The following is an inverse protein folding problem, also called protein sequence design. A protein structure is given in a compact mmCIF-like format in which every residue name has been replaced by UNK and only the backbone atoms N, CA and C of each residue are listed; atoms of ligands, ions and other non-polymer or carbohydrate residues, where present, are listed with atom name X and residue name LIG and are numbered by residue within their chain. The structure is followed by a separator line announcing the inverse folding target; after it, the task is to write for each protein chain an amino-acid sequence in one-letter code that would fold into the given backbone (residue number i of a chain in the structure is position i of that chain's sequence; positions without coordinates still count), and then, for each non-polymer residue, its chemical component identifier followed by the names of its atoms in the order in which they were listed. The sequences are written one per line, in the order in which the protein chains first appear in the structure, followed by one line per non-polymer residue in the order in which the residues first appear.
data_IF_124928612729
#
_entry.id   IF_124928612729
#
_cell.length_a   1.000
_cell.length_b   1.000
_cell.length_c   1.000
_cell.angle_alpha   90.00
_cell.angle_beta   90.00
_cell.angle_gamma   90.00
#
_symmetry.space_group_name_H-M   'P 1'
#
loop_
_entity.id
_entity.type
_entity.pdbx_description
1 polymer ?
#
# COMPACT_ATOMS: atom_id res chain seq x y z
N UNK A 1 0.93 11.23 4.97
CA UNK A 1 2.05 11.21 3.89
C UNK A 1 1.73 10.11 2.74
N UNK A 2 1.17 10.41 1.41
CA UNK A 2 0.56 9.55 0.39
C UNK A 2 2.16 8.97 -0.21
N UNK A 3 1.92 7.97 -0.10
CA UNK A 3 3.79 6.89 -0.60
C UNK A 3 3.40 6.70 -2.19
N UNK A 4 4.18 7.34 -2.66
CA UNK A 4 4.55 7.38 -4.11
C UNK A 4 4.81 5.90 -4.86
N UNK A 5 4.19 5.89 -5.92
CA UNK A 5 4.86 4.87 -6.70
C UNK A 5 5.94 4.95 -6.87
N UNK A 6 6.54 6.38 -7.32
CA UNK A 6 7.93 6.50 -7.94
C UNK A 6 8.76 6.05 -6.44
N UNK A 7 8.56 6.41 -5.14
CA UNK A 7 9.69 6.22 -4.17
C UNK A 7 9.56 4.61 -3.94
N UNK A 8 9.13 3.55 -4.65
CA UNK A 8 9.32 2.17 -5.01
C UNK A 8 10.43 1.71 -6.04
N UNK A 9 10.14 2.56 -7.21
CA UNK A 9 10.83 2.21 -8.55
C UNK A 9 11.94 3.24 -8.92
N UNK A 10 12.23 4.19 -7.72
CA UNK A 10 13.36 5.19 -7.85
C UNK A 10 14.51 4.79 -7.88
N UNK A 11 15.01 3.30 -6.97
CA UNK A 11 16.10 2.79 -6.60
C UNK A 11 16.62 1.61 -7.72
N UNK A 12 15.77 1.62 -9.03
CA UNK A 12 15.94 0.57 -9.74
C UNK A 12 16.90 1.30 -10.85
N UNK A 13 18.19 0.34 -11.29
CA UNK A 13 18.95 0.86 -11.81
C UNK A 13 18.64 0.92 -13.31
N UNK A 14 17.50 0.27 -13.79
CA UNK A 14 17.28 -0.13 -15.26
C UNK A 14 15.93 1.17 -15.34
N UNK A 15 15.42 1.74 -14.43
CA UNK A 15 14.20 2.42 -14.53
C UNK A 15 14.64 3.89 -15.23
N UNK A 16 14.03 4.99 -15.49
CA UNK A 16 14.06 6.27 -16.08
C UNK A 16 12.91 6.71 -16.53
N UNK A 17 12.55 7.65 -14.98
CA UNK A 17 10.88 8.56 -14.26
C UNK A 17 11.01 9.67 -14.80
N UNK A 18 10.33 9.88 -16.17
CA UNK A 18 10.00 11.20 -16.68
C UNK A 18 8.86 12.24 -15.76
N UNK A 19 8.78 13.09 -15.32
CA UNK A 19 7.86 13.70 -14.74
C UNK A 19 7.78 14.63 -15.52
N UNK A 20 6.18 14.56 -16.47
CA UNK A 20 5.98 15.25 -17.16
C UNK A 20 4.90 15.98 -16.71
N UNK A 21 5.07 17.35 -16.96
CA UNK A 21 3.84 18.31 -16.65
C UNK A 21 2.61 18.99 -17.27
N UNK A 22 1.59 19.03 -17.38
CA UNK A 22 0.77 20.08 -18.00
C UNK A 22 1.06 19.69 -19.96
N UNK A 23 1.10 18.35 -20.48
CA UNK A 23 2.05 18.86 -21.68
C UNK A 23 1.01 19.58 -23.09
N UNK A 24 1.76 19.70 -23.90
CA UNK A 24 1.47 20.77 -25.09
C UNK A 24 2.25 20.51 -26.09
N UNK A 25 1.46 19.86 -27.42
CA UNK A 25 2.02 19.66 -28.67
C UNK A 25 1.48 20.23 -29.91
N UNK A 26 2.15 20.42 -31.36
CA UNK A 26 1.60 20.79 -32.58
C UNK A 26 0.20 20.57 -32.97
N UNK A 27 -0.05 18.73 -32.04
CA UNK A 27 -1.17 18.32 -32.72
C UNK A 27 -2.06 18.66 -31.27
N UNK A 28 -3.02 20.26 -32.53
CA UNK A 28 -3.92 20.48 -30.92
C UNK A 28 -5.40 19.67 -31.13
N UNK A 29 -5.41 18.58 -32.00
CA UNK A 29 -6.74 17.48 -31.51
C UNK A 29 -6.50 16.58 -30.67
N UNK A 30 -5.37 16.47 -30.36
CA UNK A 30 -4.83 15.55 -29.52
C UNK A 30 -5.78 15.60 -28.07
N UNK A 31 -6.50 14.63 -27.23
CA UNK A 31 -7.21 15.21 -26.26
C UNK A 31 -6.53 15.30 -25.06
N UNK A 32 -5.29 15.08 -25.08
CA UNK A 32 -4.48 15.29 -24.03
C UNK A 32 -3.84 16.25 -24.03
N UNK A 33 -3.61 17.19 -25.13
CA UNK A 33 -2.74 18.48 -25.40
C UNK A 33 -3.53 19.80 -24.37
N UNK A 34 -2.87 20.19 -23.74
CA UNK A 34 -3.27 21.20 -22.45
C UNK A 34 -3.86 22.34 -23.23
N UNK A 35 -3.14 22.82 -24.50
CA UNK A 35 -4.32 23.56 -25.25
C UNK A 35 -5.34 23.47 -25.80
N UNK A 36 -5.79 22.44 -26.06
CA UNK A 36 -7.37 22.14 -26.39
C UNK A 36 -7.72 21.20 -25.51
N UNK A 37 -7.40 21.61 -24.29
CA UNK A 37 -8.43 21.72 -23.10
C UNK A 37 -8.96 22.71 -22.59
N UNK A 38 -8.15 23.89 -22.51
CA UNK A 38 -7.66 25.00 -21.89
C UNK A 38 -8.83 26.15 -22.58
N UNK A 39 -9.02 25.79 -24.32
CA UNK A 39 -9.77 26.51 -25.12
C UNK A 39 -11.13 25.93 -25.02
N UNK A 40 -11.28 24.96 -24.53
CA UNK A 40 -12.68 23.98 -24.41
C UNK A 40 -13.08 24.10 -23.25
N UNK A 41 -12.26 24.62 -22.30
CA UNK A 41 -13.18 25.17 -21.14
C UNK A 41 -13.86 26.49 -20.70
N UNK A 42 -14.83 26.80 -20.21
CA UNK A 42 -15.89 27.81 -19.98
C UNK A 42 -14.71 29.08 -18.63
N UNK A 43 -14.33 28.70 -18.14
CA UNK A 43 -13.46 29.50 -17.40
C UNK A 43 -11.95 28.76 -17.38
N UNK A 44 -10.73 29.46 -16.90
CA UNK A 44 -9.40 29.04 -16.23
C UNK A 44 -9.11 29.29 -15.36
N UNK A 45 -8.00 29.14 -14.88
CA UNK A 45 -7.54 29.75 -13.33
C UNK A 45 -5.93 30.07 -13.69
N UNK A 46 -5.54 30.81 -13.45
CA UNK A 46 -4.25 31.80 -13.74
C UNK A 46 -2.80 31.37 -12.97
N UNK A 47 -2.73 30.07 -12.65
CA UNK A 47 -1.80 29.61 -12.03
C UNK A 47 -0.44 29.41 -12.63
N UNK A 48 0.74 29.79 -12.92
CA UNK A 48 1.75 29.53 -13.27
C UNK A 48 2.44 27.92 -13.51
N UNK A 49 2.35 27.29 -14.17
CA UNK A 49 2.69 25.83 -14.01
C UNK A 49 4.23 25.35 -15.21
N UNK A 50 4.42 23.71 -14.38
CA UNK A 50 5.74 23.61 -15.37
C UNK A 50 5.33 23.11 -16.33
N UNK A 51 5.28 23.32 -17.69
CA UNK A 51 4.75 22.62 -18.73
C UNK A 51 5.53 21.74 -20.00
N UNK A 52 5.33 20.61 -20.14
CA UNK A 52 6.29 19.49 -21.05
C UNK A 52 5.62 20.28 -23.11
N UNK A 53 6.64 20.74 -23.34
CA UNK A 53 6.27 20.99 -25.24
C UNK A 53 6.94 19.15 -25.77
N UNK A 54 5.99 18.77 -25.53
CA UNK A 54 6.03 17.67 -26.12
C UNK A 54 6.90 16.95 -27.57
N UNK A 55 6.65 18.35 -28.11
CA UNK A 55 7.47 18.28 -29.60
C UNK A 55 9.20 18.46 -29.49
N UNK A 56 9.67 18.99 -28.88
CA UNK A 56 10.63 19.39 -28.14
C UNK A 56 11.37 18.01 -27.33
N UNK A 57 10.85 17.85 -26.39
CA UNK A 57 10.68 16.88 -25.56
C UNK A 57 11.61 15.39 -25.81
N UNK A 58 10.18 14.81 -26.46
CA UNK A 58 10.33 13.55 -26.76
C UNK A 58 11.58 12.79 -27.58
N UNK A 59 11.95 13.83 -28.77
CA UNK A 59 13.33 13.57 -29.26
C UNK A 59 14.36 13.55 -27.95
N UNK A 60 14.33 14.21 -27.53
CA UNK A 60 15.18 14.00 -25.65
C UNK A 60 15.14 12.72 -25.01
N UNK A 61 14.25 12.44 -24.90
CA UNK A 61 13.58 11.37 -24.06
C UNK A 61 14.03 9.52 -25.25
N UNK A 62 14.29 9.86 -26.58
CA UNK A 62 14.97 8.72 -26.82
C UNK A 62 16.54 9.06 -27.31
N UNK A 63 17.10 10.38 -26.67
CA UNK A 63 18.52 10.54 -26.92
C UNK A 63 19.15 9.97 -25.14
N UNK A 64 18.10 10.23 -24.01
CA UNK A 64 18.40 9.61 -22.75
C UNK A 64 18.31 8.16 -22.79
N UNK A 65 17.35 7.36 -23.54
CA UNK A 65 17.06 6.12 -23.74
C UNK A 65 18.74 5.53 -24.30
N UNK A 66 18.85 5.90 -25.50
CA UNK A 66 19.98 5.73 -26.22
C UNK A 66 21.63 5.71 -25.55
N UNK A 67 21.77 6.88 -24.06
CA UNK A 67 22.66 7.29 -23.53
C UNK A 67 22.36 6.38 -22.20
N UNK A 68 21.28 5.58 -22.12
CA UNK A 68 20.40 4.72 -20.32
C UNK A 68 20.99 5.26 -19.27
N UNK A 69 20.10 6.58 -19.21
CA UNK A 69 19.76 7.21 -18.60
C UNK A 69 19.07 6.87 -17.50
N UNK A 70 19.15 6.74 -15.88
CA UNK A 70 18.11 6.32 -15.27
C UNK A 70 18.37 7.68 -14.20
N UNK A 71 17.05 7.01 -12.98
CA UNK A 71 16.53 7.75 -12.18
C UNK A 71 15.77 9.14 -12.42
N UNK A 72 15.17 9.48 -11.55
CA UNK A 72 14.17 10.93 -11.93
C UNK A 72 14.26 11.93 -12.53
N UNK A 73 13.75 12.28 -13.56
CA UNK A 73 14.06 14.01 -14.09
C UNK A 73 12.65 14.60 -14.41
N UNK A 74 12.73 15.69 -13.65
CA UNK A 74 11.86 16.21 -14.14
C UNK A 74 11.91 16.76 -15.57
N UNK A 75 10.72 16.70 -16.68
CA UNK A 75 10.65 16.73 -17.50
C UNK A 75 9.94 17.18 -18.34
N UNK A 76 10.18 18.12 -17.84
CA UNK A 76 9.47 20.40 -18.84
C UNK A 76 10.05 20.71 -19.06
N UNK A 77 10.01 21.98 -20.35
CA UNK A 77 10.94 23.06 -20.26
C UNK A 77 11.45 24.00 -19.11
N UNK A 78 12.44 24.76 -19.21
CA UNK A 78 12.71 25.58 -18.20
C UNK A 78 11.60 26.75 -18.19
N UNK A 79 11.27 26.85 -16.56
CA UNK A 79 10.78 27.97 -16.49
C UNK A 79 9.01 27.52 -16.69
N UNK A 80 7.97 28.71 -16.25
CA UNK A 80 6.62 28.41 -15.85
C UNK A 80 6.05 29.20 -16.74
N UNK A 81 4.63 29.04 -17.57
CA UNK A 81 3.83 29.36 -18.08
C UNK A 81 2.20 28.91 -17.35
N UNK A 82 1.26 30.32 -17.14
CA UNK A 82 0.09 30.21 -17.16
C UNK A 82 -0.36 29.88 -17.97
N UNK A 83 -1.46 29.22 -17.64
CA UNK A 83 -3.26 29.00 -18.61
C UNK A 83 -3.19 30.36 -19.52
N UNK A 84 -3.50 32.10 -18.72
CA UNK A 84 -3.91 33.06 -19.35
C UNK A 84 -2.67 33.69 -20.38
N UNK A 85 -1.13 33.42 -20.09
CA UNK A 85 -0.31 33.71 -20.64
C UNK A 85 0.15 32.36 -22.03
N UNK A 86 -0.65 31.53 -22.02
CA UNK A 86 -0.70 30.28 -23.00
C UNK A 86 -2.04 30.57 -24.19
N UNK A 87 -2.95 31.18 -23.26
CA UNK A 87 -3.87 31.78 -24.12
C UNK A 87 -3.68 33.40 -24.81
N UNK A 88 -3.24 34.23 -24.22
CA UNK A 88 -2.56 35.13 -25.11
C UNK A 88 -1.74 34.89 -25.97
N UNK A 89 -0.56 33.95 -26.05
CA UNK A 89 -0.09 33.59 -27.08
C UNK A 89 -1.10 32.77 -28.39
N UNK A 90 -1.68 31.68 -27.87
CA UNK A 90 -2.49 31.03 -28.53
C UNK A 90 -3.59 32.37 -29.47
N UNK A 91 -4.09 33.48 -29.14
CA UNK A 91 -4.41 34.18 -29.46
C UNK A 91 -3.91 34.82 -30.45
N UNK A 92 -2.45 35.14 -30.34
CA UNK A 92 -1.74 35.98 -30.97
C UNK A 92 -1.42 35.33 -32.73
N UNK A 93 -1.16 33.98 -32.59
CA UNK A 93 -0.34 33.20 -32.98
C UNK A 93 -1.61 32.08 -33.60
N UNK A 94 -2.52 31.90 -33.19
CA UNK A 94 -3.46 31.11 -33.64
C UNK A 94 -4.84 31.55 -34.15
N UNK A 95 -5.91 32.26 -33.12
CA UNK A 95 -7.01 32.77 -33.26
C UNK A 95 -7.10 33.99 -32.78
N UNK A 96 -7.20 35.34 -33.36
CA UNK A 96 -6.91 36.61 -33.03
C UNK A 96 -8.48 36.48 -32.30
N UNK A 97 -9.68 36.00 -32.46
CA UNK A 97 -11.09 36.77 -32.25
C UNK A 97 -11.08 35.73 -30.95
N UNK A 98 -10.34 34.74 -29.97
CA UNK A 98 -10.04 33.90 -29.07
C UNK A 98 -10.41 34.77 -27.89
N UNK A 99 -11.35 34.53 -27.00
CA UNK A 99 -11.48 35.02 -25.20
C UNK A 99 -11.95 33.85 -24.48
N UNK A 100 -11.42 34.09 -23.05
CA UNK A 100 -11.42 33.33 -22.32
C UNK A 100 -12.32 34.13 -20.96
N UNK A 101 -12.57 33.19 -19.89
CA UNK A 101 -12.85 33.76 -18.93
C UNK A 101 -12.07 33.19 -17.67
N UNK A 102 -11.98 34.21 -16.13
CA UNK A 102 -11.20 33.44 -15.48
C UNK A 102 -11.91 32.67 -14.51
N UNK A 103 -11.59 31.87 -13.78
CA UNK A 103 -11.81 31.67 -12.06
C UNK A 103 -10.61 32.31 -10.90
N UNK A 104 -11.01 32.16 -9.65
CA UNK A 104 -10.41 32.08 -8.42
C UNK A 104 -10.24 30.79 -8.46
N UNK A 105 -9.00 30.58 -7.64
CA UNK A 105 -8.78 29.40 -7.17
C UNK A 105 -10.05 28.37 -5.82
N UNK A 106 -10.45 29.36 -5.62
CA UNK A 106 -11.64 29.11 -4.45
C UNK A 106 -12.65 28.44 -5.06
N UNK A 107 -13.01 29.08 -6.33
CA UNK A 107 -14.61 29.32 -6.88
C UNK A 107 -13.59 27.43 -8.01
N UNK A 108 -12.38 27.55 -8.05
CA UNK A 108 -12.09 26.32 -9.12
C UNK A 108 -12.37 24.94 -8.02
N UNK A 109 -11.95 24.89 -6.52
CA UNK A 109 -12.29 23.84 -5.81
C UNK A 109 -13.55 23.43 -5.55
N UNK A 110 -14.25 24.38 -5.68
CA UNK A 110 -15.94 24.20 -5.64
C UNK A 110 -16.31 23.22 -6.17
N UNK A 111 -15.47 23.12 -8.14
CA UNK A 111 -16.24 22.44 -8.95
C UNK A 111 -15.40 21.45 -9.58
N UNK A 112 -14.49 21.37 -8.72
CA UNK A 112 -13.72 20.14 -8.91
C UNK A 112 -14.13 18.81 -7.91
N UNK A 113 -13.98 17.54 -8.21
CA UNK A 113 -13.98 16.13 -6.88
C UNK A 113 -12.64 16.68 -6.36
N UNK A 114 -11.27 16.65 -7.06
CA UNK A 114 -10.29 16.86 -6.11
C UNK A 114 -9.15 18.60 -6.53
N UNK A 115 -8.32 18.82 -5.30
CA UNK A 115 -7.49 19.85 -5.80
C UNK A 115 -6.33 19.56 -6.80
N UNK A 116 -6.29 20.67 -7.74
CA UNK A 116 -5.26 20.13 -8.97
C UNK A 116 -3.71 20.66 -8.15
N UNK A 117 -2.67 19.66 -8.93
CA UNK A 117 -1.44 20.36 -8.33
C UNK A 117 -1.02 21.40 -8.89
N UNK A 118 -1.01 22.39 -8.61
CA UNK A 118 0.68 23.58 -9.39
C UNK A 118 1.56 23.20 -9.05
N UNK A 119 2.33 23.67 -10.06
CA UNK A 119 4.00 23.31 -9.37
C UNK A 119 5.46 24.47 -10.53
N UNK A 120 6.23 24.73 -9.94
CA UNK A 120 7.22 24.75 -10.47
C UNK A 120 8.21 23.30 -10.36
N UNK A 121 9.17 23.43 -11.26
CA UNK A 121 9.96 21.87 -11.36
C UNK A 121 11.38 22.27 -11.87
N UNK A 122 11.83 21.96 -11.11
CA UNK A 122 13.62 22.20 -10.86
C UNK A 122 13.74 21.32 -11.87
N UNK A 123 14.55 21.98 -13.40
CA UNK A 123 14.75 21.39 -14.64
C UNK A 123 16.73 21.66 -14.69
N UNK A 124 17.43 22.15 -13.43
CA UNK A 124 19.07 21.85 -13.45
C UNK A 124 19.66 20.61 -13.41
N UNK A 125 18.73 19.58 -13.23
CA UNK A 125 19.53 18.45 -14.17
C UNK A 125 19.07 17.99 -15.38
N UNK A 126 17.99 18.64 -15.93
CA UNK A 126 17.71 18.09 -17.33
C UNK A 126 18.62 18.78 -18.53
N UNK A 127 18.61 20.36 -17.92
CA UNK A 127 19.05 21.34 -18.42
C UNK A 127 20.74 20.55 -19.01
N UNK A 128 21.60 20.54 -17.64
CA UNK A 128 22.81 20.20 -17.58
C UNK A 128 23.09 19.14 -18.39
N UNK A 129 22.33 18.28 -18.78
CA UNK A 129 22.55 17.20 -19.53
C UNK A 129 22.02 17.52 -21.30
N UNK A 130 20.49 18.70 -21.55
CA UNK A 130 20.38 18.72 -22.82
C UNK A 130 20.48 20.21 -22.51
N UNK A 131 22.08 21.15 -22.66
CA UNK A 131 21.63 22.90 -22.33
C UNK A 131 21.15 23.45 -23.17
N UNK A 132 20.74 22.55 -24.71
CA UNK A 132 20.05 22.83 -25.98
C UNK A 132 18.46 23.10 -25.75
N UNK A 133 17.72 22.96 -24.37
CA UNK A 133 16.59 22.79 -23.62
C UNK A 133 16.07 24.49 -23.62
N UNK A 134 15.28 24.55 -24.79
CA UNK A 134 14.76 25.88 -24.92
C UNK A 134 13.69 26.61 -23.65
N UNK A 135 13.72 27.90 -23.08
CA UNK A 135 12.87 27.89 -22.21
C UNK A 135 11.60 27.95 -22.81
N UNK A 136 10.40 27.73 -22.00
CA UNK A 136 8.69 27.36 -22.41
C UNK A 136 8.26 28.21 -22.94
N UNK A 137 8.69 29.86 -22.73
CA UNK A 137 8.29 30.57 -23.34
C UNK A 137 8.49 30.71 -25.01
N UNK A 138 9.72 30.20 -24.92
CA UNK A 138 10.02 30.37 -26.32
C UNK A 138 10.01 28.98 -26.82
N UNK A 139 9.99 27.99 -26.46
CA UNK A 139 9.20 26.66 -27.11
C UNK A 139 8.09 26.88 -27.28
N UNK A 140 6.91 27.36 -26.63
CA UNK A 140 5.28 27.51 -26.81
C UNK A 140 5.15 28.26 -27.63
N UNK A 141 5.99 29.35 -28.07
CA UNK A 141 5.90 30.30 -29.21
C UNK A 141 5.99 29.65 -30.80
N UNK A 142 7.33 28.87 -30.65
CA UNK A 142 7.92 28.10 -31.53
C UNK A 142 6.73 26.84 -32.05
N UNK A 143 6.14 26.55 -31.37
CA UNK A 143 5.15 25.53 -31.46
C UNK A 143 4.05 25.72 -31.79
N UNK A 144 3.63 27.37 -31.76
CA UNK A 144 2.28 27.94 -31.95
C UNK A 144 2.56 28.73 -33.45
N UNK A 145 3.88 29.11 -33.99
CA UNK A 145 3.93 29.39 -35.46
C UNK A 145 4.26 28.45 -36.27
N UNK A 146 4.75 27.28 -35.83
CA UNK A 146 4.49 26.15 -36.77
C UNK A 146 3.44 25.63 -37.40
N UNK A 147 2.31 25.83 -36.10
CA UNK A 147 0.95 25.90 -36.93
C UNK A 147 0.50 26.51 -37.85
N UNK A 148 0.74 28.02 -37.58
CA UNK A 148 0.41 28.99 -38.41
C UNK A 148 0.72 28.09 -40.07
N UNK A 149 1.91 28.14 -39.83
CA UNK A 149 2.65 27.50 -41.10
C UNK A 149 2.22 26.37 -42.10
N UNK A 150 1.75 25.62 -41.19
CA UNK A 150 1.44 24.05 -41.33
C UNK A 150 -0.37 24.21 -41.62
N UNK A 151 -1.30 25.15 -41.70
CA UNK A 151 -2.74 25.50 -42.00
C UNK A 151 -3.06 25.19 -43.70
N UNK A 152 -1.92 24.64 -44.11
CA UNK A 152 -2.11 24.84 -45.44
C UNK A 152 -2.48 23.18 -45.93
N UNK A 153 -2.46 22.42 -45.12
CA UNK A 153 -2.22 20.58 -45.39
C UNK A 153 -3.09 19.51 -44.25
N UNK A 154 -3.96 19.14 -44.46
CA UNK A 154 -4.25 17.77 -44.16
C UNK A 154 -5.58 17.94 -42.89
N UNK A 155 -6.58 17.31 -44.12
CA UNK A 155 -8.13 17.43 -43.08
C UNK A 155 -8.24 15.11 -43.10
N UNK A 156 -7.98 14.89 -41.78
CA UNK A 156 -8.50 13.25 -41.97
C UNK A 156 -9.08 13.11 -40.33
N UNK A 157 -10.52 12.63 -40.53
CA UNK A 157 -11.15 12.37 -39.63
C UNK A 157 -10.70 10.97 -39.03
N UNK A 158 -11.33 10.69 -37.46
CA UNK A 158 -11.45 10.08 -36.38
C UNK A 158 -12.20 9.29 -36.27
N UNK A 159 -12.09 8.09 -36.34
CA UNK A 159 -12.93 6.52 -36.04
C UNK A 159 -12.61 6.43 -35.04
N UNK A 160 -13.33 6.08 -34.16
CA UNK A 160 -13.15 5.20 -32.46
C UNK A 160 -13.87 3.96 -32.79
N UNK A 161 -13.38 2.64 -32.76
CA UNK A 161 -14.28 1.65 -32.20
C UNK A 161 -14.50 1.27 -30.49
N UNK A 162 -15.32 0.86 -30.33
CA UNK A 162 -15.72 0.23 -28.93
C UNK A 162 -15.53 -0.74 -28.76
N UNK A 163 -15.65 -1.84 -27.56
CA UNK A 163 -15.52 -2.88 -27.14
C UNK A 163 -16.74 -2.95 -25.97
N UNK A 164 -17.39 -3.84 -26.38
CA UNK A 164 -18.02 -4.08 -24.96
C UNK A 164 -18.21 -5.51 -25.02
N UNK A 165 -18.03 -6.28 -24.07
CA UNK A 165 -18.86 -7.47 -23.31
C UNK A 165 -19.23 -7.65 -21.78
N UNK A 166 -20.48 -8.02 -21.54
CA UNK A 166 -20.75 -8.37 -20.28
C UNK A 166 -20.61 -10.08 -19.77
N UNK A 167 -20.65 -10.43 -18.72
CA UNK A 167 -20.10 -11.40 -18.16
C UNK A 167 -21.25 -11.34 -16.55
N UNK A 168 -22.45 -11.48 -16.66
CA UNK A 168 -23.21 -12.09 -14.60
C UNK A 168 -22.52 -13.22 -14.47
N UNK A 169 -22.29 -13.18 -13.54
CA UNK A 169 -22.24 -14.72 -12.75
C UNK A 169 -23.33 -14.72 -11.25
N UNK A 170 -24.33 -15.79 -11.65
CA UNK A 170 -24.89 -15.99 -10.86
C UNK A 170 -24.99 -16.73 -9.51
N UNK A 171 -25.28 -16.07 -8.30
CA UNK A 171 -25.03 -16.22 -7.15
C UNK A 171 -24.63 -18.31 -6.69
N UNK A 172 -23.97 -18.68 -6.12
CA UNK A 172 -23.78 -20.24 -5.68
C UNK A 172 -24.69 -20.00 -4.63
N UNK A 173 -25.66 -20.82 -4.29
CA UNK A 173 -26.11 -20.70 -2.78
C UNK A 173 -25.62 -21.89 -2.12
N UNK A 174 -25.05 -21.79 -0.64
CA UNK A 174 -24.69 -22.52 0.26
C UNK A 174 -23.62 -23.87 0.47
N UNK A 175 -22.62 -23.43 -0.12
CA UNK A 175 -21.74 -24.40 0.59
C UNK A 175 -20.20 -23.54 0.82
N UNK A 176 -19.82 -23.23 2.14
CA UNK A 176 -18.43 -22.17 2.17
C UNK A 176 -17.24 -23.07 2.01
N UNK A 177 -16.41 -23.12 0.94
CA UNK A 177 -15.43 -22.95 0.51
C UNK A 177 -14.13 -22.27 0.26
N UNK A 178 -13.16 -22.26 0.60
CA UNK A 178 -12.14 -21.55 1.16
C UNK A 178 -10.72 -21.40 0.25
N UNK A 179 -10.41 -20.92 -0.41
CA UNK A 179 -9.05 -20.70 -0.73
C UNK A 179 -8.34 -19.94 -0.51
N UNK A 180 -7.22 -20.49 -0.28
CA UNK A 180 -6.10 -19.95 1.10
C UNK A 180 -4.59 -19.70 0.13
N UNK A 181 -4.32 -18.57 0.36
CA UNK A 181 -2.57 -18.40 0.34
C UNK A 181 -1.69 -18.33 1.40
N UNK A 182 -0.42 -18.58 1.26
CA UNK A 182 0.47 -18.36 2.32
C UNK A 182 0.21 -20.05 2.89
N UNK A 183 0.42 -21.02 2.67
CA UNK A 183 0.90 -22.32 2.97
C UNK A 183 1.45 -22.86 3.97
N UNK A 184 3.11 -21.92 3.34
CA UNK A 184 4.01 -22.13 4.12
C UNK A 184 4.04 -21.37 5.59
N UNK A 185 3.26 -20.65 5.13
CA UNK A 185 3.24 -19.43 6.65
C UNK A 185 2.58 -20.23 7.95
N UNK A 186 3.06 -18.98 8.83
CA UNK A 186 2.54 -19.51 10.02
C UNK A 186 0.81 -19.22 9.61
N UNK A 187 0.11 -17.97 9.60
CA UNK A 187 -1.39 -17.41 9.40
C UNK A 187 -2.04 -18.89 8.91
N UNK A 188 -1.61 -19.10 7.24
CA UNK A 188 -1.84 -19.64 6.29
C UNK A 188 -2.11 -21.36 7.04
N UNK A 189 -0.85 -21.93 7.76
CA UNK A 189 -1.05 -23.44 7.78
C UNK A 189 -2.02 -23.43 8.93
N UNK A 190 -2.05 -22.46 9.91
CA UNK A 190 -2.97 -22.20 10.94
C UNK A 190 -4.18 -22.43 10.65
N UNK A 191 -4.73 -21.48 9.49
CA UNK A 191 -6.13 -21.79 8.73
C UNK A 191 -6.33 -22.79 8.68
N UNK A 192 -5.47 -23.66 7.92
CA UNK A 192 -6.16 -24.66 6.83
C UNK A 192 -6.18 -26.07 8.33
N UNK A 193 -5.46 -25.96 9.70
CA UNK A 193 -5.48 -26.88 10.67
C UNK A 193 -7.02 -26.30 11.01
N UNK A 194 -7.86 -24.78 11.35
CA UNK A 194 -8.88 -24.42 12.04
C UNK A 194 -9.96 -25.13 10.98
N UNK A 195 -9.77 -25.12 9.39
CA UNK A 195 -10.80 -25.40 8.50
C UNK A 195 -10.98 -26.67 8.84
N UNK A 196 -10.14 -27.75 8.85
CA UNK A 196 -10.21 -29.34 9.11
C UNK A 196 -11.00 -29.70 10.01
N UNK A 197 -10.54 -28.71 11.52
CA UNK A 197 -11.08 -29.23 12.60
C UNK A 197 -12.70 -28.61 12.36
N UNK A 198 -13.22 -27.33 11.91
CA UNK A 198 -14.60 -27.42 11.98
C UNK A 198 -15.31 -27.53 10.27
N UNK A 199 -14.44 -28.55 9.93
CA UNK A 199 -14.98 -29.55 8.64
C UNK A 199 -14.98 -28.67 7.37
N UNK A 200 -14.74 -27.35 7.36
CA UNK A 200 -14.83 -26.23 6.31
C UNK A 200 -14.00 -26.88 5.02
N UNK A 201 -14.63 -27.39 3.68
CA UNK A 201 -13.60 -27.42 2.58
C UNK A 201 -12.64 -26.68 2.59
N UNK A 202 -11.64 -26.65 2.18
CA UNK A 202 -10.55 -25.87 1.55
C UNK A 202 -8.93 -26.19 0.67
N UNK A 203 -8.56 -25.04 -0.07
CA UNK A 203 -7.76 -25.63 -0.81
C UNK A 203 -6.90 -24.39 -0.71
N UNK A 204 -5.06 -24.99 -0.65
CA UNK A 204 -4.31 -23.34 -0.78
C UNK A 204 -4.14 -23.17 -2.52
N UNK A 205 -4.12 -22.19 -2.95
CA UNK A 205 -3.40 -21.73 -3.68
C UNK A 205 -2.19 -22.25 -4.54
N UNK A 206 -2.37 -22.88 -5.70
CA UNK A 206 -1.05 -23.57 -6.13
C UNK A 206 -0.47 -21.50 -7.14
N UNK A 207 -1.09 -20.85 -7.32
CA UNK A 207 -0.15 -19.94 -7.93
C UNK A 207 0.60 -19.29 -6.92
N UNK A 208 1.60 -18.30 -8.22
CA UNK A 208 1.94 -17.44 -7.14
C UNK A 208 1.42 -16.01 -7.41
N UNK A 209 1.00 -15.20 -6.14
CA UNK A 209 0.66 -13.72 -6.24
C UNK A 209 0.60 -12.92 -6.90
N UNK A 210 2.21 -12.64 -7.31
CA UNK A 210 2.76 -11.97 -8.54
C UNK A 210 2.29 -12.41 -10.38
N UNK A 211 1.91 -13.77 -10.20
CA UNK A 211 1.56 -14.17 -11.55
C UNK A 211 -0.05 -14.11 -11.32
N UNK A 212 -0.84 -12.80 -12.14
CA UNK A 212 -2.40 -13.13 -12.55
C UNK A 212 -3.10 -14.15 -12.87
N UNK A 213 -2.54 -14.70 -14.09
CA UNK A 213 -3.03 -16.20 -14.55
C UNK A 213 -3.51 -17.06 -13.73
N UNK A 214 -2.38 -17.10 -12.75
CA UNK A 214 -2.12 -18.39 -12.15
C UNK A 214 -3.29 -18.25 -10.69
N UNK A 215 -3.61 -17.21 -10.49
CA UNK A 215 -4.77 -16.62 -9.34
C UNK A 215 -6.12 -17.32 -10.06
N UNK A 216 -6.61 -16.68 -11.34
CA UNK A 216 -7.71 -16.82 -12.32
C UNK A 216 -7.68 -18.43 -12.45
N UNK A 217 -6.67 -19.27 -12.54
CA UNK A 217 -6.66 -20.76 -12.63
C UNK A 217 -7.21 -21.10 -11.33
N UNK A 218 -6.12 -20.41 -10.19
CA UNK A 218 -6.52 -21.44 -8.70
C UNK A 218 -8.03 -21.53 -8.79
N UNK A 219 -8.50 -20.32 -8.68
CA UNK A 219 -10.10 -18.98 -8.45
C UNK A 219 -10.94 -20.29 -9.47
N UNK A 220 -10.56 -20.27 -10.84
CA UNK A 220 -11.69 -21.55 -11.67
C UNK A 220 -11.49 -22.73 -11.31
N UNK A 221 -10.58 -23.46 -10.38
CA UNK A 221 -10.45 -24.69 -10.33
C UNK A 221 -11.28 -25.03 -8.95
N UNK A 222 -11.02 -24.33 -8.39
CA UNK A 222 -11.73 -24.51 -6.97
C UNK A 222 -12.54 -24.32 -6.49
N UNK A 223 -12.86 -22.99 -7.29
CA UNK A 223 -14.69 -22.44 -6.93
C UNK A 223 -14.93 -22.18 -5.51
N UNK A 224 -13.94 -21.27 -4.88
CA UNK A 224 -13.90 -20.81 -3.76
C UNK A 224 -15.58 -20.22 -3.49
N UNK A 225 -15.85 -19.74 -2.38
CA UNK A 225 -17.08 -18.75 -1.81
C UNK A 225 -16.45 -17.62 -1.10
N UNK A 226 -14.85 -17.94 -0.88
CA UNK A 226 -14.38 -16.94 0.13
C UNK A 226 -12.08 -16.98 -0.39
N UNK A 227 -12.30 -16.19 -0.40
CA UNK A 227 -10.33 -15.98 -0.58
C UNK A 227 -9.91 -15.10 0.89
N UNK A 228 -8.54 -16.66 1.22
CA UNK A 228 -7.59 -15.85 2.39
C UNK A 228 -6.73 -15.63 1.64
N UNK A 229 -6.04 -14.41 2.02
CA UNK A 229 -4.40 -13.87 1.53
C UNK A 229 -3.68 -13.99 2.92
N UNK A 230 -2.73 -14.89 3.48
CA UNK A 230 -2.14 -14.98 4.84
C UNK A 230 -0.87 -15.19 3.90
N UNK A 231 -0.12 -14.94 2.87
CA UNK A 231 0.98 -14.58 2.01
C UNK A 231 1.32 -13.79 2.29
N UNK A 232 2.73 -13.37 2.34
CA UNK A 232 3.70 -12.60 2.41
C UNK A 232 5.32 -12.52 2.56
N UNK A 233 6.03 -11.98 2.10
CA UNK A 233 7.31 -12.38 2.06
C UNK A 233 7.83 -11.40 3.70
N UNK A 234 8.03 -12.00 4.62
CA UNK A 234 8.46 -11.50 5.71
C UNK A 234 10.27 -11.51 5.88
N UNK A 235 10.60 -12.44 5.08
CA UNK A 235 12.39 -13.04 5.58
C UNK A 235 12.44 -14.23 6.12
N UNK A 236 13.39 -15.14 6.20
CA UNK A 236 13.71 -15.97 7.19
C UNK A 236 15.34 -15.12 7.95
N UNK A 237 15.48 -15.03 9.09
CA UNK A 237 14.78 -15.17 10.00
C UNK A 237 13.85 -13.71 10.56
N UNK A 238 14.21 -12.77 9.93
CA UNK A 238 13.64 -11.51 10.67
C UNK A 238 12.78 -10.62 9.40
N UNK A 239 12.26 -9.12 9.55
CA UNK A 239 11.82 -8.66 8.71
C UNK A 239 12.63 -7.96 8.01
N UNK A 240 14.18 -7.41 8.50
CA UNK A 240 15.17 -7.20 7.96
C UNK A 240 15.71 -7.45 6.62
N UNK A 241 15.19 -8.83 6.45
CA UNK A 241 15.31 -9.42 4.92
C UNK A 241 14.57 -8.01 3.71
N UNK A 242 13.70 -7.49 4.00
CA UNK A 242 13.02 -6.89 2.99
C UNK A 242 14.34 -5.24 2.84
N UNK A 243 14.71 -5.19 3.45
CA UNK A 243 15.73 -3.99 3.58
C UNK A 243 17.22 -4.20 2.11
N UNK A 244 17.05 -5.70 2.14
CA UNK A 244 18.30 -6.13 1.34
C UNK A 244 17.94 -6.84 0.07
N UNK A 245 16.23 -7.10 -0.21
CA UNK A 245 15.41 -8.29 -1.38
C UNK A 245 14.24 -7.05 -1.03
N UNK A 246 14.72 -5.72 -1.67
CA UNK A 246 13.48 -4.87 -1.72
C UNK A 246 12.44 -5.40 -2.93
N UNK A 247 12.87 -5.71 -4.05
CA UNK A 247 12.33 -6.20 -5.42
C UNK A 247 11.21 -7.09 -5.10
N UNK A 248 11.79 -8.68 -4.29
CA UNK A 248 11.41 -9.37 -4.02
C UNK A 248 10.22 -9.16 -3.15
N UNK A 249 10.36 -7.98 -2.45
CA UNK A 249 9.42 -7.99 -1.06
C UNK A 249 8.09 -6.79 -2.29
N UNK A 250 8.77 -6.50 -2.70
CA UNK A 250 7.55 -5.55 -3.93
C UNK A 250 6.69 -6.12 -4.27
N UNK A 251 7.18 -7.75 -5.29
CA UNK A 251 6.72 -8.26 -5.82
C UNK A 251 5.53 -9.20 -5.08
N UNK A 252 5.66 -9.62 -3.73
CA UNK A 252 4.85 -10.35 -3.44
C UNK A 252 3.72 -9.50 -2.22
N UNK A 253 4.73 -8.96 -1.35
CA UNK A 253 3.42 -7.81 -0.83
C UNK A 253 2.69 -6.90 -1.44
N UNK A 254 3.21 -6.20 -2.50
CA UNK A 254 2.11 -5.07 -3.42
C UNK A 254 1.84 -5.53 -4.38
N UNK A 255 2.47 -6.14 -5.11
CA UNK A 255 1.73 -6.15 -6.71
C UNK A 255 1.08 -7.47 -6.39
N UNK A 256 1.67 -9.05 -5.73
CA UNK A 256 1.02 -10.06 -5.77
C UNK A 256 -0.40 -9.99 -4.63
N UNK A 257 -0.05 -8.97 -3.65
CA UNK A 257 -1.76 -9.02 -2.90
C UNK A 257 -2.64 -8.21 -3.44
N UNK A 258 -2.32 -6.95 -4.53
CA UNK A 258 -3.15 -5.95 -5.32
C UNK A 258 -3.49 -7.01 -6.24
N UNK A 259 -3.09 -7.55 -6.86
CA UNK A 259 -3.18 -8.94 -8.45
C UNK A 259 -4.41 -9.64 -7.67
N UNK A 260 -4.39 -9.94 -6.21
CA UNK A 260 -5.54 -10.99 -5.70
C UNK A 260 -6.66 -10.68 -5.43
N UNK A 261 -6.49 -9.12 -4.82
CA UNK A 261 -7.72 -8.30 -4.47
C UNK A 261 -8.95 -7.99 -5.73
N UNK A 262 -7.99 -7.56 -7.13
CA UNK A 262 -8.22 -7.34 -8.10
C UNK A 262 -9.09 -8.26 -8.57
N UNK A 263 -7.96 -9.39 -9.07
CA UNK A 263 -9.21 -10.81 -9.45
C UNK A 263 -10.66 -11.42 -8.29
N UNK A 264 -10.03 -10.87 -7.12
CA UNK A 264 -10.98 -11.72 -6.03
C UNK A 264 -12.44 -10.41 -6.62
N UNK A 265 -12.17 -9.13 -6.97
CA UNK A 265 -13.28 -8.21 -7.18
C UNK A 265 -14.24 -8.65 -9.01
N UNK A 266 -13.20 -8.89 -9.29
CA UNK A 266 -13.66 -9.22 -11.05
C UNK A 266 -14.30 -10.44 -10.72
N UNK A 267 -14.29 -11.41 -9.49
CA UNK A 267 -15.07 -12.39 -9.29
C UNK A 267 -16.26 -11.89 -8.95
N UNK A 268 -16.12 -11.36 -7.93
CA UNK A 268 -17.40 -10.76 -6.58
C UNK A 268 -16.97 -11.86 -5.22
N UNK A 269 -15.57 -11.64 -5.48
CA UNK A 269 -15.40 -12.91 -4.05
C UNK A 269 -14.94 -11.69 -3.12
N UNK A 270 -15.31 -12.22 -1.60
CA UNK A 270 -14.89 -11.53 -0.80
C UNK A 270 -13.34 -12.23 -0.71
N UNK A 271 -12.81 -11.26 -0.13
CA UNK A 271 -11.01 -11.10 0.29
C UNK A 271 -11.05 -11.11 1.90
N UNK A 272 -10.44 -12.11 2.55
CA UNK A 272 -9.74 -11.87 3.71
C UNK A 272 -8.23 -11.70 3.46
N UNK A 273 -8.00 -10.39 3.70
CA UNK A 273 -6.37 -9.69 3.86
C UNK A 273 -6.08 -9.73 5.27
N UNK A 274 -4.98 -10.78 5.24
CA UNK A 274 -3.40 -10.33 6.62
C UNK A 274 -2.92 -8.89 6.24
N UNK A 275 -3.11 -8.04 7.18
CA UNK A 275 -2.25 -6.80 6.84
C UNK A 275 -1.26 -7.40 8.07
N UNK A 276 -0.38 -6.11 8.41
CA UNK A 276 0.37 -5.44 9.63
C UNK A 276 -0.38 -4.83 10.43
N UNK A 277 -0.32 -4.48 11.55
CA UNK A 277 -0.39 -3.43 12.30
C UNK A 277 0.85 -2.43 12.21
N UNK A 278 1.95 -3.02 12.77
CA UNK A 278 3.07 -2.75 12.32
C UNK A 278 3.61 -1.67 11.53
N UNK A 279 2.58 -0.64 11.10
CA UNK A 279 2.49 0.74 10.05
C UNK A 279 2.64 1.82 11.32
N UNK A 280 2.38 1.77 12.40
CA UNK A 280 2.06 2.91 13.00
C UNK A 280 3.02 2.91 14.22
N UNK A 281 3.78 4.33 14.48
CA UNK A 281 4.82 4.32 15.61
C UNK A 281 4.03 4.96 16.42
N UNK A 282 4.09 5.34 18.15
CA UNK A 282 3.49 6.11 19.13
C UNK A 282 4.25 7.88 18.79
N UNK A 283 3.31 8.34 18.67
CA UNK A 283 3.49 9.41 18.73
C UNK A 283 2.87 10.61 19.68
N UNK A 284 2.94 12.07 19.22
CA UNK A 284 2.48 12.81 20.27
C UNK A 284 0.47 12.97 20.70
N UNK A 285 -0.04 12.15 19.39
CA UNK A 285 -1.85 11.96 19.39
C UNK A 285 -1.68 10.89 20.08
N UNK A 286 -1.12 9.89 20.03
CA UNK A 286 -0.79 8.07 20.26
C UNK A 286 0.23 7.89 21.24
N UNK A 287 0.88 8.73 22.58
CA UNK A 287 1.79 8.63 23.36
C UNK A 287 1.83 7.17 23.99
N UNK A 288 3.11 6.64 24.53
CA UNK A 288 3.13 5.18 25.22
C UNK A 288 2.36 5.20 26.60
N UNK A 289 1.64 4.42 26.53
CA UNK A 289 0.70 4.11 27.81
C UNK A 289 -0.55 5.59 28.50
N UNK A 290 -0.71 5.75 27.13
CA UNK A 290 -1.99 6.94 27.58
C UNK A 290 -3.22 5.98 27.34
N UNK A 291 -3.81 4.58 26.77
CA UNK A 291 -4.67 3.90 26.31
C UNK A 291 -5.62 4.57 25.42
N UNK A 292 -4.57 5.39 24.45
CA UNK A 292 -4.84 6.49 23.22
C UNK A 292 -4.59 5.47 21.71
N UNK A 293 -5.41 4.10 21.68
CA UNK A 293 -4.81 3.64 20.31
C UNK A 293 -4.98 3.82 18.50
N UNK A 294 -4.22 3.73 17.90
CA UNK A 294 -4.87 4.26 16.23
C UNK A 294 -6.12 3.88 16.30
N UNK A 295 -6.83 4.08 15.36
CA UNK A 295 -8.41 3.70 14.72
C UNK A 295 -7.72 3.05 13.37
N UNK A 296 -8.79 2.40 12.97
CA UNK A 296 -8.68 2.06 11.32
C UNK A 296 -9.14 3.16 10.20
N UNK A 297 -9.34 4.33 10.81
CA UNK A 297 -9.44 5.49 9.74
C UNK A 297 -7.67 6.45 9.71
N UNK A 298 -7.01 6.22 11.39
CA UNK A 298 -5.53 7.02 10.95
C UNK A 298 -4.80 6.52 10.22
N UNK A 299 -4.39 7.36 9.47
CA UNK A 299 -3.29 7.26 8.32
C UNK A 299 -2.03 6.48 8.62
N UNK A 300 -1.15 5.53 8.15
CA UNK A 300 0.16 5.15 8.84
C UNK A 300 0.92 6.05 8.96
N UNK A 301 2.02 6.16 9.70
CA UNK A 301 3.00 7.02 10.54
C UNK A 301 4.51 6.04 10.45
N UNK A 302 4.03 5.37 9.36
CA UNK A 302 5.55 3.95 9.34
C UNK A 302 7.01 4.83 9.05
N UNK A 303 7.01 6.11 8.43
CA UNK A 303 8.22 6.88 8.43
C UNK A 303 9.06 6.80 10.13
N UNK A 304 8.48 6.73 11.16
CA UNK A 304 8.81 6.28 12.58
C UNK A 304 9.63 5.19 12.54
N UNK A 305 8.96 4.44 12.05
CA UNK A 305 9.80 2.76 11.84
C UNK A 305 10.72 2.87 11.13
N UNK A 306 10.66 3.10 9.92
CA UNK A 306 12.04 3.54 9.16
C UNK A 306 12.11 2.36 7.74
N UNK A 307 11.26 1.03 7.96
CA UNK A 307 11.69 -0.37 7.68
C UNK A 307 11.16 -0.35 6.25
N UNK A 308 11.98 -0.81 5.55
CA UNK A 308 10.94 -1.22 3.72
C UNK A 308 10.14 -1.77 3.90
N UNK A 309 9.90 -3.03 5.32
CA UNK A 309 8.85 -3.71 5.24
C UNK A 309 7.48 -3.37 5.43
N UNK A 310 7.35 -2.21 6.56
CA UNK A 310 6.28 -1.50 6.72
C UNK A 310 5.92 -0.61 6.14
N UNK A 311 6.82 -0.54 5.20
CA UNK A 311 6.66 0.82 3.74
C UNK A 311 5.82 -0.04 2.70
N UNK A 312 6.23 -1.03 2.29
CA UNK A 312 5.64 -1.76 1.13
C UNK A 312 4.65 -2.38 1.94
N UNK A 313 4.29 -2.72 2.92
CA UNK A 313 2.56 -2.61 3.78
C UNK A 313 1.74 -2.01 3.77
N UNK A 314 1.95 -0.68 4.03
CA UNK A 314 1.08 0.38 3.99
C UNK A 314 0.43 1.07 3.16
N UNK A 315 1.83 0.95 1.72
CA UNK A 315 1.26 0.89 0.55
C UNK A 315 0.50 0.17 -0.22
N UNK A 316 0.37 -1.71 0.60
CA UNK A 316 -0.15 -2.27 0.41
C UNK A 316 -1.98 -1.99 0.54
N UNK A 317 -2.15 -1.26 2.23
CA UNK A 317 -2.79 -1.33 2.54
C UNK A 317 -4.00 0.06 2.33
N UNK A 318 -3.10 0.75 1.86
CA UNK A 318 -3.37 2.28 1.18
C UNK A 318 -4.08 2.14 -0.40
N UNK A 319 -4.20 1.23 -0.92
CA UNK A 319 -4.33 0.84 -2.33
C UNK A 319 -5.50 0.01 -2.27
N UNK A 320 -5.14 -1.03 -1.72
CA UNK A 320 -6.45 -2.18 -1.41
C UNK A 320 -7.22 -1.98 -0.74
N UNK A 321 -7.07 -1.11 0.54
CA UNK A 321 -8.80 -0.55 0.99
C UNK A 321 -9.81 0.43 0.34
N UNK A 322 -9.28 0.65 -1.21
CA UNK A 322 -10.42 0.49 -2.13
C UNK A 322 -10.90 0.01 -2.48
N UNK A 323 -10.57 -2.25 -2.62
CA UNK A 323 -11.28 -2.85 -2.89
C UNK A 323 -12.30 -2.99 -1.52
N UNK A 324 -13.69 -2.71 -2.59
CA UNK A 324 -14.88 -3.23 -1.85
C UNK A 324 -15.17 -4.26 -0.91
N UNK A 325 -14.87 -4.94 -1.66
CA UNK A 325 -15.01 -6.70 -1.48
C UNK A 325 -13.72 -7.53 -0.50
N UNK A 326 -12.89 -6.51 0.01
CA UNK A 326 -11.94 -6.74 1.21
C UNK A 326 -11.74 -6.52 2.50
N UNK A 327 -11.50 -7.30 3.27
CA UNK A 327 -11.69 -7.21 4.74
C UNK A 327 -10.10 -7.58 4.87
N UNK A 328 -9.19 -5.97 5.41
CA UNK A 328 -7.93 -5.81 5.89
C UNK A 328 -7.89 -6.17 7.64
N UNK A 329 -7.06 -6.86 7.96
CA UNK A 329 -7.17 -7.74 9.41
C UNK A 329 -5.42 -7.12 9.61
N UNK A 330 -5.45 -6.20 10.39
CA UNK A 330 -4.11 -5.35 11.18
C UNK A 330 -3.80 -6.58 12.11
N UNK A 331 -2.59 -7.19 11.72
CA UNK A 331 -2.10 -8.66 13.12
C UNK A 331 -0.69 -7.66 13.35
N UNK A 332 -0.53 -7.84 14.59
CA UNK A 332 0.43 -7.55 15.59
C UNK A 332 1.34 -8.81 16.16
N UNK A 333 2.75 -8.83 16.41
CA UNK A 333 3.42 -9.89 17.10
C UNK A 333 2.40 -10.93 17.47
N UNK A 334 2.26 -11.94 16.86
CA UNK A 334 1.42 -13.20 16.93
C UNK A 334 1.68 -14.10 17.97
N UNK A 335 0.84 -14.47 19.16
CA UNK A 335 1.04 -14.90 20.28
C UNK A 335 0.33 -16.63 19.99
N UNK A 336 0.81 -17.55 20.31
CA UNK A 336 -0.47 -18.63 19.58
C UNK A 336 0.22 -20.23 20.45
N UNK A 337 -0.87 -20.86 21.36
CA UNK A 337 -0.56 -22.10 21.49
C UNK A 337 0.54 -23.39 21.21
N UNK A 338 1.21 -23.32 19.99
CA UNK A 338 2.70 -23.94 20.15
C UNK A 338 3.92 -22.87 20.30
N UNK A 339 4.71 -23.19 21.38
CA UNK A 339 5.56 -22.51 21.54
C UNK A 339 6.73 -22.66 20.71
N UNK A 340 6.74 -23.66 19.87
CA UNK A 340 8.23 -24.16 19.45
C UNK A 340 8.31 -23.68 17.65
N UNK A 341 7.24 -22.73 17.82
CA UNK A 341 7.40 -22.46 15.95
C UNK A 341 7.81 -21.03 16.12
N UNK A 342 9.00 -20.67 15.35
CA UNK A 342 10.09 -19.72 15.48
C UNK A 342 8.95 -18.26 15.08
N UNK A 343 7.83 -18.13 14.62
CA UNK A 343 7.18 -17.12 14.23
C UNK A 343 6.32 -16.56 15.84
N UNK A 344 6.45 -17.55 16.61
CA UNK A 344 5.60 -16.97 17.77
C UNK A 344 6.36 -15.74 18.49
N UNK A 345 5.88 -14.95 19.06
CA UNK A 345 6.41 -13.66 20.15
C UNK A 345 7.05 -14.73 21.18
N UNK A 346 6.67 -15.39 21.51
CA UNK A 346 7.35 -16.09 22.84
C UNK A 346 8.45 -16.56 22.55
N UNK A 347 8.75 -17.84 20.91
CA UNK A 347 9.65 -18.04 21.06
C UNK A 347 11.19 -17.12 20.59
N UNK A 348 10.44 -16.23 19.79
CA UNK A 348 11.51 -15.23 19.86
C UNK A 348 12.30 -14.87 20.91
N UNK A 349 11.28 -14.36 21.79
CA UNK A 349 11.86 -13.39 23.02
C UNK A 349 12.53 -14.15 24.15
N UNK A 350 12.13 -15.30 24.49
CA UNK A 350 13.02 -16.57 24.95
C UNK A 350 14.39 -16.86 24.47
N UNK A 351 14.39 -16.67 23.41
CA UNK A 351 15.86 -16.63 22.49
C UNK A 351 16.58 -15.72 22.38
N UNK A 352 16.61 -14.43 22.93
CA UNK A 352 16.86 -13.27 22.71
C UNK A 352 17.62 -13.28 24.17
N UNK A 353 19.34 -12.54 24.06
CA UNK A 353 19.98 -12.51 25.47
C UNK A 353 19.38 -11.39 26.01
N UNK A 354 19.04 -10.62 25.85
CA UNK A 354 18.40 -9.18 26.27
C UNK A 354 17.08 -8.73 25.27
N UNK A 355 15.80 -8.48 26.24
CA UNK A 355 14.49 -7.52 25.74
C UNK A 355 14.21 -6.40 26.28
N UNK A 356 13.99 -5.71 25.03
CA UNK A 356 13.26 -4.08 25.65
C UNK A 356 12.10 -4.38 26.06
N UNK A 357 11.46 -3.59 27.38
CA UNK A 357 10.14 -3.40 27.72
C UNK A 357 9.31 -2.60 27.42
N UNK A 358 8.33 -2.27 26.28
CA UNK A 358 7.67 -1.45 25.49
C UNK A 358 6.30 -1.96 25.54
N UNK A 359 5.19 -1.35 26.00
CA UNK A 359 3.74 -1.83 26.11
C UNK A 359 3.30 -2.15 24.72
N UNK A 360 2.78 -2.90 23.98
CA UNK A 360 2.47 -3.45 22.30
C UNK A 360 1.15 -3.93 22.45
N UNK A 361 -0.02 -3.57 21.52
CA UNK A 361 -1.05 -4.29 21.10
C UNK A 361 -0.26 -5.65 20.02
N UNK A 362 -1.07 -6.80 20.94
CA UNK A 362 -0.41 -8.36 20.22
C UNK A 362 -1.82 -9.01 20.22
N UNK A 363 -2.05 -10.22 18.64
CA UNK A 363 -2.78 -10.95 18.07
C UNK A 363 -2.68 -12.57 19.04
N UNK A 364 -3.52 -13.13 20.10
CA UNK A 364 -3.15 -14.26 20.35
C UNK A 364 -3.94 -15.08 19.11
N UNK A 365 -3.51 -15.90 18.27
CA UNK A 365 -4.29 -16.37 16.69
C UNK A 365 -4.81 -17.43 17.20
N UNK A 366 -5.03 -18.38 18.30
CA UNK A 366 -5.48 -19.28 18.92
C UNK A 366 -7.17 -18.90 18.80
N UNK A 367 -7.25 -17.50 19.38
CA UNK A 367 -8.55 -16.28 19.16
C UNK A 367 -9.20 -16.06 18.24
N UNK A 368 -7.85 -15.16 17.69
CA UNK A 368 -8.77 -14.16 16.43
C UNK A 368 -9.04 -15.06 15.25
N UNK A 369 -7.80 -15.94 14.58
CA UNK A 369 -7.53 -16.63 13.90
C UNK A 369 -9.46 -16.96 13.56
N UNK A 370 -9.97 -18.06 14.82
CA UNK A 370 -11.64 -18.80 14.38
C UNK A 370 -12.21 -17.50 14.33
N UNK A 371 -12.39 -16.01 15.04
CA UNK A 371 -13.05 -14.98 14.31
C UNK A 371 -13.10 -14.58 13.02
N UNK A 372 -11.61 -14.57 12.37
CA UNK A 372 -11.36 -13.90 10.88
C UNK A 372 -12.59 -15.09 10.11
N UNK A 373 -12.50 -16.28 10.45
CA UNK A 373 -13.60 -17.02 9.35
C UNK A 373 -14.80 -16.89 9.97
N UNK A 374 -15.39 -16.63 11.06
CA UNK A 374 -16.41 -15.55 11.15
C UNK A 374 -16.79 -14.95 10.69
N UNK A 375 -15.74 -13.33 10.51
CA UNK A 375 -15.88 -12.16 9.73
C UNK A 375 -15.95 -12.51 7.90
N UNK A 376 -15.14 -13.37 7.67
CA UNK A 376 -15.66 -14.32 5.92
C UNK A 376 -17.22 -14.40 5.81
N UNK A 377 -17.48 -15.62 6.71
CA UNK A 377 -19.35 -16.01 7.13
C UNK A 377 -20.06 -14.79 7.03
N UNK A 378 -19.75 -13.99 7.31
CA UNK A 378 -20.46 -12.44 7.86
C UNK A 378 -20.06 -11.57 6.17
N UNK A 379 -19.17 -11.37 5.44
CA UNK A 379 -18.75 -10.75 4.69
C UNK A 379 -18.34 -9.76 4.79
N UNK A 380 -17.61 -9.49 6.23
CA UNK A 380 -17.39 -7.94 6.15
C UNK A 380 -16.35 -7.56 5.51
N UNK A 381 -16.30 -6.52 5.49
CA UNK A 381 -15.34 -5.66 4.53
C UNK A 381 -14.06 -4.82 5.33
N UNK A 382 -13.59 -3.82 4.90
CA UNK A 382 -12.74 -2.29 5.42
C UNK A 382 -11.93 -3.27 5.72
N UNK A 383 -10.71 -2.00 6.60
CA UNK A 383 -10.17 -2.23 7.57
C UNK A 383 -10.54 -2.44 9.05
N UNK A 384 -9.72 -3.56 10.01
CA UNK A 384 -10.14 -3.82 11.22
C UNK A 384 -8.64 -4.13 11.64
N UNK A 385 -8.42 -3.29 13.13
CA UNK A 385 -7.05 -3.50 14.07
C UNK A 385 -7.33 -5.02 14.32
N UNK A 386 -6.95 -5.70 14.49
CA UNK A 386 -6.79 -7.76 14.73
C UNK A 386 -6.18 -7.80 15.67
N UNK A 387 -6.27 -6.87 16.77
CA UNK A 387 -4.98 -7.52 18.11
C UNK A 387 -6.30 -7.29 19.33
N UNK A 388 -6.08 -8.24 20.11
CA UNK A 388 -6.86 -8.51 21.43
C UNK A 388 -6.61 -6.79 21.86
N UNK A 389 -7.43 -6.72 22.74
CA UNK A 389 -8.24 -5.08 23.72
C UNK A 389 -6.81 -5.44 24.41
N UNK A 390 -6.58 -4.10 24.93
CA UNK A 390 -5.48 -3.97 25.44
C UNK A 390 -3.80 -3.84 25.13
N UNK A 391 -2.80 -3.98 25.85
CA UNK A 391 -1.61 -4.08 25.60
C UNK A 391 -0.51 -4.96 26.93
N UNK A 392 0.47 -5.62 25.84
CA UNK A 392 1.41 -6.29 26.87
C UNK A 392 2.70 -5.69 26.62
N UNK A 393 3.62 -5.75 27.91
CA UNK A 393 4.83 -5.37 27.65
C UNK A 393 5.95 -7.08 27.59
N UNK A 394 6.93 -6.85 27.32
CA UNK A 394 7.88 -8.22 27.05
C UNK A 394 7.44 -8.50 28.10
N UNK A 395 8.18 -7.95 29.41
CA UNK A 395 8.53 -8.59 30.71
C UNK A 395 7.44 -9.37 31.14
N UNK A 396 5.72 -8.66 30.87
CA UNK A 396 4.96 -9.15 31.23
C UNK A 396 4.51 -10.31 30.60
N UNK A 397 4.52 -11.23 29.16
CA UNK A 397 4.34 -12.30 28.58
C UNK A 397 5.93 -13.07 28.91
N UNK A 398 7.10 -12.33 28.87
CA UNK A 398 8.03 -13.23 29.71
C UNK A 398 7.86 -13.93 31.25
N UNK A 399 7.30 -12.78 32.10
CA UNK A 399 6.50 -13.53 33.75
C UNK A 399 5.88 -14.51 33.33
N UNK A 400 4.67 -14.66 32.46
CA UNK A 400 3.93 -15.50 32.63
C UNK A 400 4.37 -16.62 31.67
N UNK A 401 5.45 -16.46 31.11
CA UNK A 401 6.19 -17.50 30.34
C UNK A 401 7.10 -18.59 31.61
N UNK A 402 7.55 -17.67 32.66
CA UNK A 402 8.06 -18.12 33.74
C UNK A 402 7.36 -18.95 34.97
N UNK A 403 6.36 -18.15 34.69
CA UNK A 403 5.25 -19.10 36.04
C UNK A 403 4.39 -20.07 35.18
N UNK A 404 3.87 -19.84 34.32
CA UNK A 404 3.34 -21.54 33.23
C UNK A 404 3.99 -22.21 33.10
N UNK A 405 5.37 -21.83 32.11
CA UNK A 405 5.76 -22.87 31.57
C UNK A 405 7.02 -22.95 31.78
N UNK A 406 8.20 -22.41 33.14
CA UNK A 406 9.68 -22.21 33.10
C UNK A 406 9.70 -21.80 34.11
N UNK A 407 9.85 -22.00 35.19
CA UNK A 407 10.05 -21.06 36.55
C UNK A 407 10.91 -20.60 36.97
N UNK A 408 12.28 -21.24 36.43
CA UNK A 408 13.59 -20.90 36.64
C UNK A 408 14.25 -20.10 35.37
N UNK A 409 13.34 -19.66 34.54
CA UNK A 409 13.65 -18.79 32.75
C UNK A 409 13.60 -17.36 33.64
N UNK A 410 14.98 -16.89 33.71
CA UNK A 410 15.46 -15.37 33.90
C UNK A 410 15.82 -14.69 32.57
N UNK A 411 15.54 -13.01 32.66
CA UNK A 411 15.45 -12.34 31.78
C UNK A 411 16.47 -11.15 31.86
N UNK A 412 17.05 -10.46 30.64
CA UNK A 412 17.47 -9.21 30.95
C UNK A 412 17.01 -8.03 30.24
N UNK A 413 16.93 -6.90 30.51
CA UNK A 413 16.90 -6.23 29.79
C UNK A 413 17.60 -4.76 29.14
N UNK A 414 17.31 -4.40 28.03
CA UNK A 414 17.86 -3.14 27.44
C UNK A 414 17.21 -1.87 27.37
N UNK A 415 18.11 -0.81 27.50
CA UNK A 415 17.19 0.62 27.13
C UNK A 415 17.00 0.63 25.47
N UNK A 416 16.03 1.51 25.19
CA UNK A 416 16.09 1.70 23.66
C UNK A 416 17.30 2.51 22.64
N UNK A 417 18.10 2.60 23.40
CA UNK A 417 19.16 3.46 22.68
C UNK A 417 20.28 1.64 22.53
N UNK A 418 20.51 0.98 23.82
CA UNK A 418 21.08 0.29 23.25
C UNK A 418 20.57 -1.09 22.19
N UNK A 419 19.09 -1.02 22.19
CA UNK A 419 18.40 -1.82 21.13
C UNK A 419 18.97 -1.39 19.46
N UNK A 420 19.09 0.13 19.32
CA UNK A 420 18.89 0.89 17.95
C UNK A 420 20.34 0.72 17.85
N UNK A 421 21.36 0.10 18.59
CA UNK A 421 22.59 -0.12 18.14
C UNK A 421 22.83 -1.45 17.53
N UNK A 422 21.97 -2.32 17.59
CA UNK A 422 21.66 -3.90 17.14
C UNK A 422 21.34 -3.93 16.28
N UNK A 423 20.13 -3.06 15.69
CA UNK A 423 19.19 -3.01 14.89
C UNK A 423 19.08 -2.98 13.50
N UNK A 424 18.60 -3.26 12.61
CA UNK A 424 19.25 -3.40 10.99
C UNK A 424 18.46 -1.97 10.81
N UNK A 425 16.89 -1.99 11.28
CA UNK A 425 16.24 -0.53 11.11
C UNK A 425 15.22 -1.07 12.67
N UNK A 426 14.64 0.43 12.82
CA UNK A 426 13.43 0.95 13.81
C UNK A 426 12.66 -0.07 14.52
N UNK A 427 12.11 -0.53 14.98
CA UNK A 427 10.34 -1.25 15.43
C UNK A 427 9.95 -0.21 16.14
N UNK A 428 8.24 -0.94 15.33
CA UNK A 428 7.24 0.20 15.64
C UNK A 428 7.12 -0.33 17.00
N UNK A 429 6.64 1.02 17.71
CA UNK A 429 6.14 0.34 19.34
C UNK A 429 4.37 0.87 19.40
N UNK A 430 3.10 0.80 19.20
CA UNK A 430 2.20 1.73 19.26
C UNK A 430 1.07 0.28 20.32
N UNK A 431 -0.37 1.33 20.22
CA UNK A 431 -1.47 0.50 20.61
C UNK A 431 -2.32 0.81 19.51
N UNK A 432 -3.65 -0.66 18.99
CA UNK A 432 -4.63 -0.21 18.16
C UNK A 432 -5.70 -0.05 18.83
N UNK A 433 -6.59 0.52 18.32
CA UNK A 433 -7.86 0.76 18.90
C UNK A 433 -8.81 -0.57 18.76
N UNK A 434 -9.04 -1.20 19.19
CA UNK A 434 -9.99 -2.55 19.61
C UNK A 434 -11.72 -2.52 19.42
N UNK A 435 -12.02 -1.04 19.61
CA UNK A 435 -13.52 -0.65 19.57
C UNK A 435 -13.71 -1.44 18.40
N UNK A 436 -13.90 -1.65 17.56
CA UNK A 436 -14.80 -1.65 16.28
C UNK A 436 -14.96 -3.24 16.62
N UNK A 437 -13.58 -3.92 16.51
CA UNK A 437 -13.32 -5.39 16.67
C UNK A 437 -14.31 -6.07 17.89
N UNK A 438 -14.13 -4.83 19.35
CA UNK A 438 -14.82 -5.78 20.18
C UNK A 438 -16.17 -5.21 20.56
N UNK A 439 -16.94 -4.68 19.41
CA UNK A 439 -18.08 -4.29 19.10
C UNK A 439 -18.58 -5.68 18.28
N UNK A 440 -18.21 -6.06 17.13
CA UNK A 440 -18.53 -6.89 16.59
C UNK A 440 -18.03 -8.04 17.17
N UNK A 441 -17.91 -8.27 17.56
CA UNK A 441 -17.31 -9.73 18.38
C UNK A 441 -17.29 -9.21 20.10
N UNK A 442 -18.31 -9.13 21.43
CA UNK A 442 -17.92 -8.95 22.19
C UNK A 442 -17.08 -9.70 23.23
N UNK A 443 -17.70 -11.61 22.35
CA UNK A 443 -16.23 -12.25 23.17
C UNK A 443 -15.42 -12.12 23.84
N UNK A 444 -14.14 -11.38 22.86
CA UNK A 444 -12.95 -11.45 22.30
C UNK A 444 -12.24 -11.08 23.86
N UNK A 445 -11.21 -11.63 24.71
CA UNK A 445 -10.72 -11.64 26.08
C UNK A 445 -9.48 -10.30 25.48
N UNK A 446 -9.43 -9.20 26.75
CA UNK A 446 -8.46 -8.48 26.98
C UNK A 446 -7.35 -9.37 26.64
N UNK A 447 -6.03 -8.94 25.98
CA UNK A 447 -5.03 -9.64 25.65
C UNK A 447 -4.24 -10.25 26.62
N UNK A 448 -4.61 -9.87 28.10
CA UNK A 448 -3.78 -10.63 29.16
C UNK A 448 -4.80 -11.98 29.82
N UNK A 449 -6.03 -11.92 29.52
CA UNK A 449 -6.56 -12.96 29.70
C UNK A 449 -6.47 -14.38 28.96
N UNK A 450 -6.44 -13.64 27.10
CA UNK A 450 -6.87 -14.17 25.98
C UNK A 450 -5.02 -15.28 25.93
N UNK A 451 -4.35 -14.47 26.15
CA UNK A 451 -2.62 -15.02 26.67
C UNK A 451 -3.03 -16.34 27.33
N UNK A 452 -3.30 -15.84 28.47
CA UNK A 452 -3.27 -16.91 29.99
C UNK A 452 -4.44 -18.02 29.04
N UNK A 453 -5.29 -17.84 29.02
CA UNK A 453 -6.24 -18.88 28.64
C UNK A 453 -5.72 -19.89 27.35
N UNK A 454 -5.48 -19.27 26.25
CA UNK A 454 -5.52 -20.02 24.83
C UNK A 454 -3.67 -20.28 24.91
N UNK A 455 -2.93 -19.59 25.13
CA UNK A 455 -1.17 -19.65 24.97
C UNK A 455 -0.82 -20.68 26.70
N UNK A 456 -0.93 -19.75 27.58
CA UNK A 456 0.14 -20.21 28.75
C UNK A 456 -0.86 -21.44 29.38
N UNK A 457 -1.78 -21.42 29.75
CA UNK A 457 -2.81 -22.14 30.09
C UNK A 457 -2.53 -23.59 29.96
N UNK A 458 -2.78 -23.84 27.96
CA UNK A 458 -2.57 -25.17 27.80
C UNK A 458 -0.90 -25.61 27.51
N UNK A 459 -0.09 -25.25 27.91
CA UNK A 459 1.17 -24.75 28.22
C UNK A 459 1.72 -25.29 29.63
N UNK A 460 1.04 -25.12 30.61
CA UNK A 460 1.19 -25.11 32.16
C UNK A 460 1.75 -26.35 32.14
N UNK A 461 3.32 -26.46 33.25
CA UNK A 461 3.49 -27.66 33.47
C UNK A 461 2.67 -28.27 34.53
N UNK A 462 2.07 -29.46 34.27
CA UNK A 462 1.49 -30.23 35.81
C UNK A 462 3.20 -29.74 36.90
N UNK A 463 2.80 -29.53 38.08
CA UNK A 463 3.53 -30.03 39.06
C UNK A 463 3.29 -31.36 39.12
N UNK A 464 4.68 -31.98 38.94
CA UNK A 464 4.75 -33.56 39.62
C UNK A 464 5.18 -33.79 40.77
N UNK A 465 3.74 -33.77 41.22
CA UNK A 465 3.90 -33.81 43.14
C UNK A 465 5.21 -35.42 43.17
N UNK A 466 6.46 -35.04 43.27
CA UNK A 466 6.73 -36.36 43.99
C UNK A 466 6.32 -36.33 45.17
N UNK A 467 5.36 -37.33 45.02
CA UNK A 467 5.19 -38.57 46.69
C UNK A 467 5.87 -38.77 47.02
#
# INVERSE_FOLDING_TARGET
MIVKVEDLIKDYENVCILRVGMPIMSDLTHPRNTIKKIIGYEKVVNIPNAISVLDELIPISVEMAKRNLTGIWNFTNPGVLSHNKLLEMYREYVDPNFTWKNFTVEEQDKVLAAPRCNMELDMTKLKREFPELLPIKESAINLLKELYGSRLLVHIENKIMEFETNGNAKPLALGLRFLIYGRTGCIGGLLGKICEAQGIPFAYGSGRLEDRESLVDDIAAVQPSHVFNAAGATGPPHMDWGEFNKTETIRSNVIGALNLADVCLEKGLPLIFYSTGCMFDSNSDHPIGSGIGFTENDSSNYSGCGSFYSKTKSMAEEWIKNYENVCILRVRMPLFSDLTHHRNFIKKNIGYERVVNIPNSMTVLDELLPISIEMAKRKLTGIWNFTNPGVLTHNEVLEMYRDYVDPNFTWKNFSLEEQAKVLAAPRCNNELDSTKLKKEFPQILPIKESAIKYVFEPNKKKKINLA
#
